data_IF_762821209403
#
_entry.id   IF_762821209403
#
_cell.length_a   1.000
_cell.length_b   1.000
_cell.length_c   1.000
_cell.angle_alpha   90.00
_cell.angle_beta   90.00
_cell.angle_gamma   90.00
#
_symmetry.space_group_name_H-M   'P 1'
#
loop_
_entity.id
_entity.type
_entity.pdbx_description
1 polymer ?
#
# COMPACT_ATOMS: atom_id res chain seq x y z
N UNK A 1 1.72 -27.78 -6.41
CA UNK A 1 0.75 -27.66 -7.26
C UNK A 1 0.57 -25.77 -6.41
N UNK A 2 0.33 -26.10 -4.99
CA UNK A 2 -0.10 -24.30 -4.61
C UNK A 2 0.78 -23.90 -4.71
N UNK A 3 2.45 -23.85 -4.73
CA UNK A 3 3.68 -23.12 -5.14
C UNK A 3 3.85 -22.59 -7.02
N UNK A 4 3.36 -23.25 -7.20
CA UNK A 4 3.74 -23.25 -9.11
C UNK A 4 2.29 -22.29 -9.51
N UNK A 5 1.21 -22.35 -8.98
CA UNK A 5 -0.27 -21.74 -9.05
C UNK A 5 -0.02 -20.59 -8.63
N UNK A 6 0.50 -20.07 -7.61
CA UNK A 6 0.94 -18.78 -6.73
C UNK A 6 2.09 -18.21 -7.85
N UNK A 7 2.91 -19.04 -8.02
CA UNK A 7 3.87 -18.08 -9.19
C UNK A 7 3.04 -17.74 -10.40
N UNK A 8 2.72 -18.68 -10.82
CA UNK A 8 2.27 -17.82 -11.88
C UNK A 8 0.38 -16.80 -11.75
N UNK A 9 -0.04 -16.55 -10.92
CA UNK A 9 -1.15 -15.88 -10.34
C UNK A 9 0.21 -14.23 -10.29
N UNK A 10 1.17 -14.57 -9.76
CA UNK A 10 2.25 -13.19 -9.51
C UNK A 10 2.40 -12.60 -11.08
N UNK A 11 3.03 -13.76 -11.37
CA UNK A 11 2.80 -13.27 -13.22
C UNK A 11 2.26 -13.17 -13.95
N UNK A 12 1.05 -13.16 -13.71
CA UNK A 12 -0.44 -12.93 -14.64
C UNK A 12 -0.45 -11.18 -14.13
N UNK A 13 -0.34 -11.25 -12.50
CA UNK A 13 -0.79 -9.94 -12.05
C UNK A 13 0.43 -9.07 -12.65
N UNK A 14 1.24 -8.85 -13.16
CA UNK A 14 2.55 -8.47 -13.66
C UNK A 14 1.66 -7.76 -15.23
N UNK A 15 1.63 -9.04 -15.48
CA UNK A 15 0.96 -8.97 -17.21
C UNK A 15 -0.22 -7.84 -17.40
N UNK A 16 -1.01 -7.87 -16.22
CA UNK A 16 -2.58 -7.40 -15.93
C UNK A 16 -2.14 -5.78 -16.51
N UNK A 17 -1.47 -5.74 -15.96
CA UNK A 17 -0.97 -4.42 -16.01
C UNK A 17 -0.97 -3.48 -17.33
N UNK A 18 -0.35 -4.04 -18.31
CA UNK A 18 0.22 -3.81 -19.60
C UNK A 18 -0.92 -4.52 -20.79
N UNK A 19 -1.26 -5.56 -20.25
CA UNK A 19 -2.75 -5.93 -21.12
C UNK A 19 -3.82 -5.59 -21.89
N UNK A 20 -4.18 -5.58 -22.78
CA UNK A 20 -5.37 -4.70 -23.54
C UNK A 20 -6.61 -5.25 -22.74
N UNK A 21 -7.10 -4.32 -22.58
CA UNK A 21 -8.64 -5.65 -21.98
C UNK A 21 -8.85 -6.90 -22.51
N UNK A 22 -9.00 -6.85 -23.76
CA UNK A 22 -9.80 -8.20 -24.31
C UNK A 22 -8.77 -9.09 -24.00
N UNK A 23 -7.56 -8.80 -24.56
CA UNK A 23 -5.96 -9.93 -23.72
C UNK A 23 -6.32 -10.29 -22.46
N UNK A 24 -6.59 -8.99 -21.38
CA UNK A 24 -6.88 -9.26 -20.05
C UNK A 24 -8.23 -10.82 -19.66
N UNK A 25 -9.50 -10.29 -20.37
CA UNK A 25 -10.31 -11.37 -20.25
C UNK A 25 -9.79 -12.77 -20.73
N UNK A 26 -9.29 -12.86 -22.02
CA UNK A 26 -8.75 -14.10 -22.15
C UNK A 26 -7.96 -14.62 -21.68
N UNK A 27 -6.96 -13.91 -20.64
CA UNK A 27 -5.87 -14.88 -20.11
C UNK A 27 -6.53 -15.02 -18.62
N UNK A 28 -7.45 -14.02 -18.29
CA UNK A 28 -8.40 -14.62 -17.08
C UNK A 28 -8.98 -15.99 -17.09
N UNK A 29 -9.63 -16.22 -18.15
CA UNK A 29 -10.63 -17.22 -18.74
C UNK A 29 -9.86 -18.52 -18.63
N UNK A 30 -8.51 -18.55 -19.13
CA UNK A 30 -7.34 -19.45 -18.97
C UNK A 30 -7.13 -20.23 -17.95
N UNK A 31 -6.96 -19.13 -16.89
CA UNK A 31 -6.58 -19.95 -15.29
C UNK A 31 -7.26 -21.09 -14.88
N UNK A 32 -6.45 -21.57 -14.59
CA UNK A 32 -7.27 -22.48 -13.53
C UNK A 32 -7.78 -22.24 -12.25
N UNK A 33 -8.93 -22.99 -11.54
CA UNK A 33 -9.55 -22.48 -10.10
C UNK A 33 -8.64 -22.25 -9.03
N UNK A 34 -7.45 -23.00 -8.80
CA UNK A 34 -6.11 -22.34 -7.78
C UNK A 34 -5.25 -20.89 -7.93
N UNK A 35 -4.94 -21.20 -9.64
CA UNK A 35 -4.03 -19.82 -9.68
C UNK A 35 -5.18 -18.25 -9.78
N UNK A 36 -6.77 -18.66 -10.15
CA UNK A 36 -7.56 -17.25 -9.84
C UNK A 36 -7.81 -17.23 -8.59
N UNK A 37 -7.93 -18.02 -7.46
CA UNK A 37 -7.73 -17.59 -6.50
C UNK A 37 -6.79 -17.06 -5.97
N UNK A 38 -5.51 -17.27 -6.34
CA UNK A 38 -4.09 -16.52 -6.01
C UNK A 38 -4.05 -15.34 -6.95
N UNK A 39 -4.82 -15.39 -7.49
CA UNK A 39 -4.99 -13.83 -8.16
C UNK A 39 -5.76 -12.73 -7.39
N UNK A 40 -7.13 -13.10 -7.52
CA UNK A 40 -8.03 -12.75 -6.96
C UNK A 40 -7.91 -12.00 -5.09
N UNK A 41 -6.76 -12.51 -4.71
CA UNK A 41 -5.88 -12.47 -3.52
C UNK A 41 -4.67 -11.42 -3.33
N UNK A 42 -4.01 -10.88 -4.96
CA UNK A 42 -3.47 -10.43 -4.91
C UNK A 42 -3.07 -9.19 -4.97
N UNK A 43 -2.60 -8.55 -3.91
CA UNK A 43 -2.56 -7.27 -3.60
C UNK A 43 -1.91 -6.04 -5.18
N UNK A 44 -1.44 -6.91 -5.72
CA UNK A 44 -0.81 -6.38 -7.15
C UNK A 44 -1.94 -6.06 -7.89
N UNK A 45 -2.65 -6.45 -8.12
CA UNK A 45 -3.72 -6.64 -9.49
C UNK A 45 -4.33 -5.01 -10.16
N UNK A 46 -3.93 -4.41 -11.46
CA UNK A 46 -4.47 -3.41 -11.90
C UNK A 46 -5.75 -2.91 -11.53
N UNK A 47 -6.09 -1.76 -12.06
CA UNK A 47 -7.36 -1.32 -11.21
C UNK A 47 -8.59 -1.77 -12.36
N UNK A 48 -8.58 -2.27 -13.85
CA UNK A 48 -8.42 -2.45 -14.90
C UNK A 48 -9.36 -3.97 -14.40
N UNK A 49 -8.36 -4.92 -14.42
CA UNK A 49 -8.17 -6.12 -13.95
C UNK A 49 -9.13 -6.67 -13.16
N UNK A 50 -8.95 -5.72 -12.00
CA UNK A 50 -10.25 -5.62 -10.31
C UNK A 50 -11.32 -5.62 -11.11
N UNK A 51 -11.76 -4.49 -12.02
CA UNK A 51 -12.71 -3.84 -12.46
C UNK A 51 -13.42 -5.34 -13.20
N UNK A 52 -12.47 -5.89 -14.33
CA UNK A 52 -13.25 -6.87 -14.88
C UNK A 52 -13.62 -8.01 -14.15
N UNK A 53 -12.76 -8.40 -13.00
CA UNK A 53 -13.28 -9.18 -12.13
C UNK A 53 -14.02 -9.26 -11.89
N UNK A 54 -14.89 -8.13 -11.18
CA UNK A 54 -16.05 -7.74 -10.04
C UNK A 54 -17.03 -7.89 -11.45
N UNK A 55 -16.80 -7.43 -12.99
CA UNK A 55 -17.90 -7.40 -13.67
C UNK A 55 -17.98 -8.85 -14.04
N UNK A 56 -17.15 -9.73 -14.47
CA UNK A 56 -17.46 -10.78 -15.55
C UNK A 56 -16.91 -12.22 -14.57
N UNK A 57 -16.21 -11.81 -13.10
CA UNK A 57 -15.63 -12.46 -12.35
C UNK A 57 -16.95 -13.97 -12.13
N UNK A 58 -16.34 -15.06 -11.79
CA UNK A 58 -17.02 -16.01 -10.65
C UNK A 58 -17.73 -15.34 -9.26
N UNK A 59 -18.70 -16.14 -9.03
CA UNK A 59 -19.08 -15.72 -7.70
C UNK A 59 -18.02 -15.50 -6.27
N UNK A 60 -17.07 -16.34 -6.69
CA UNK A 60 -15.89 -16.45 -5.48
C UNK A 60 -14.89 -15.71 -6.46
N UNK A 61 -14.60 -15.19 -7.17
CA UNK A 61 -13.76 -13.71 -7.75
C UNK A 61 -14.24 -12.77 -7.16
N UNK A 62 -15.53 -12.62 -7.28
CA UNK A 62 -16.04 -11.66 -6.64
C UNK A 62 -15.55 -10.72 -5.35
N UNK A 63 -16.76 -12.25 -4.61
CA UNK A 63 -16.27 -11.87 -3.01
C UNK A 63 -15.08 -11.88 -2.79
N UNK A 64 -14.01 -12.29 -3.25
CA UNK A 64 -12.56 -12.64 -2.99
C UNK A 64 -12.11 -11.13 -3.43
N UNK A 65 -11.55 -10.55 -4.15
CA UNK A 65 -11.46 -9.23 -4.74
C UNK A 65 -12.72 -8.01 -3.92
N UNK A 66 -13.71 -8.50 -3.71
CA UNK A 66 -14.34 -7.31 -3.11
C UNK A 66 -14.09 -7.21 -1.55
N UNK A 67 -13.34 -8.02 -1.03
CA UNK A 67 -12.27 -7.73 0.33
C UNK A 67 -11.37 -7.36 0.43
N UNK A 68 -10.63 -6.68 -0.89
CA UNK A 68 -9.43 -6.62 -1.06
C UNK A 68 -9.43 -5.22 -0.77
N UNK A 69 -8.24 -4.69 0.02
CA UNK A 69 -7.89 -3.57 0.36
C UNK A 69 -8.35 -2.30 -0.92
N UNK A 70 -7.82 -3.12 -2.27
CA UNK A 70 -7.51 -2.78 -3.78
C UNK A 70 -8.69 -2.17 -3.93
N UNK A 71 -9.74 -2.52 -3.69
CA UNK A 71 -11.13 -2.42 -3.91
C UNK A 71 -11.20 -1.13 -3.41
N UNK A 72 -11.36 -0.83 -2.21
CA UNK A 72 -11.59 0.50 -1.21
C UNK A 72 -10.23 1.60 -1.22
N UNK A 73 -9.05 1.99 -2.12
CA UNK A 73 -8.00 2.35 -1.99
C UNK A 73 -7.96 3.18 -3.34
N UNK A 74 -8.81 3.26 -3.91
CA UNK A 74 -8.37 3.85 -5.91
C UNK A 74 -10.09 3.82 -6.52
N UNK A 75 -10.07 5.09 -7.23
CA UNK A 75 -11.56 5.05 -8.59
C UNK A 75 -11.08 3.75 -9.46
N UNK A 76 -11.77 2.62 -9.68
CA UNK A 76 -12.26 1.55 -10.29
C UNK A 76 -12.43 2.58 -11.98
N UNK A 77 -12.00 2.04 -12.82
CA UNK A 77 -12.16 2.42 -14.25
C UNK A 77 -13.98 1.48 -14.81
N UNK A 78 -14.80 2.77 -15.09
CA UNK A 78 -16.41 1.93 -15.24
C UNK A 78 -16.98 2.19 -14.03
N UNK A 79 -16.35 2.18 -13.24
CA UNK A 79 -17.62 1.96 -11.99
C UNK A 79 -17.11 3.29 -11.18
N UNK A 80 -18.68 4.17 -10.85
CA UNK A 80 -18.88 5.26 -10.04
C UNK A 80 -18.58 4.82 -8.84
N UNK A 81 -17.83 5.97 -8.05
CA UNK A 81 -17.48 5.69 -6.66
C UNK A 81 -18.32 4.85 -5.47
N UNK A 82 -19.57 5.33 -5.36
CA UNK A 82 -20.26 4.76 -4.96
C UNK A 82 -20.88 2.94 -5.32
N UNK A 83 -20.78 2.92 -6.34
CA UNK A 83 -20.99 1.77 -6.87
C UNK A 83 -20.05 0.43 -6.91
N UNK A 84 -19.04 1.06 -6.33
CA UNK A 84 -17.93 0.02 -6.22
C UNK A 84 -17.85 -0.74 -4.48
N UNK A 85 -18.83 0.25 -3.57
CA UNK A 85 -19.15 -0.59 -2.72
C UNK A 85 -20.45 -1.21 -2.79
N UNK A 86 -21.36 -1.30 -3.72
CA UNK A 86 -22.37 -1.46 -4.04
C UNK A 86 -21.89 -3.70 -4.39
N UNK A 87 -20.96 -3.36 -5.38
CA UNK A 87 -20.35 -4.86 -5.91
C UNK A 87 -19.66 -5.18 -4.69
N UNK A 88 -19.31 -4.81 -3.70
CA UNK A 88 -19.06 -5.64 -2.53
C UNK A 88 -20.14 -6.78 -2.14
N UNK A 89 -19.75 -7.93 -2.10
CA UNK A 89 -20.82 -8.91 -1.80
C UNK A 89 -20.15 -8.61 -0.49
N UNK A 90 -21.97 -8.88 1.02
CA UNK A 90 -22.41 -8.61 1.96
C UNK A 90 -21.32 -9.63 2.59
N UNK A 91 -21.29 -9.65 3.53
CA UNK A 91 -20.59 -10.37 5.21
C UNK A 91 -21.02 -12.06 4.60
N UNK A 92 -19.97 -12.87 4.58
CA UNK A 92 -20.19 -14.19 4.43
C UNK A 92 -20.90 -14.94 6.05
N UNK A 93 -21.97 -15.99 4.99
CA UNK A 93 -22.95 -16.45 6.80
C UNK A 93 -22.27 -16.90 7.87
N UNK A 94 -21.01 -17.62 7.37
CA UNK A 94 -20.08 -17.84 8.61
C UNK A 94 -19.72 -16.51 9.44
N UNK A 95 -19.96 -15.68 8.56
CA UNK A 95 -18.85 -14.16 9.68
C UNK A 95 -19.80 -13.69 10.06
N UNK A 96 -21.54 -13.83 9.77
CA UNK A 96 -22.77 -13.50 10.13
C UNK A 96 -22.77 -14.27 11.30
N UNK A 97 -22.89 -15.41 11.02
CA UNK A 97 -23.29 -16.80 12.39
C UNK A 97 -21.64 -16.34 13.52
N UNK A 98 -21.34 -16.34 13.64
CA UNK A 98 -19.65 -15.55 14.47
C UNK A 98 -19.72 -14.14 15.02
N UNK A 99 -20.19 -13.65 14.43
CA UNK A 99 -20.50 -12.01 15.10
C UNK A 99 -22.13 -12.04 15.89
N UNK A 100 -23.48 -12.86 15.39
CA UNK A 100 -24.49 -13.10 15.82
C UNK A 100 -23.99 -13.48 17.22
N UNK A 101 -23.54 -14.39 17.37
CA UNK A 101 -22.87 -15.46 18.73
C UNK A 101 -22.46 -14.61 19.61
N UNK A 102 -21.34 -13.52 19.02
CA UNK A 102 -20.80 -12.42 19.74
C UNK A 102 -22.13 -11.96 20.37
N UNK A 103 -22.79 -11.54 19.33
CA UNK A 103 -23.74 -10.24 20.21
C UNK A 103 -24.79 -10.70 21.06
N UNK A 104 -24.40 -12.73 20.90
CA UNK A 104 -26.29 -13.33 21.40
C UNK A 104 -27.34 -13.15 20.55
N UNK A 105 -27.34 -12.36 19.33
CA UNK A 105 -28.86 -12.32 18.39
C UNK A 105 -27.84 -12.66 16.82
N UNK A 106 -28.79 -12.96 16.08
CA UNK A 106 -28.68 -13.48 14.77
C UNK A 106 -28.33 -11.99 14.41
N UNK A 107 -28.01 -12.44 13.15
CA UNK A 107 -27.49 -11.31 11.87
C UNK A 107 -28.15 -11.34 10.70
N UNK A 108 -28.84 -10.46 10.16
CA UNK A 108 -28.98 -10.78 8.61
C UNK A 108 -28.17 -10.22 8.19
N UNK A 109 -28.30 -10.50 6.42
CA UNK A 109 -27.46 -10.08 5.64
C UNK A 109 -27.51 -8.36 5.49
N UNK A 110 -26.83 -7.16 4.79
CA UNK A 110 -27.22 -6.23 4.25
C UNK A 110 -28.15 -6.44 3.31
N UNK A 111 -29.56 -5.79 3.46
CA UNK A 111 -30.73 -5.32 2.72
C UNK A 111 -30.21 -5.99 1.36
N UNK A 112 -30.41 -6.58 0.95
CA UNK A 112 -30.41 -7.03 -1.10
C UNK A 112 -32.21 -6.66 -1.24
N UNK A 113 -32.59 -6.60 -2.31
CA UNK A 113 -33.67 -5.97 -3.03
C UNK A 113 -34.46 -7.20 -2.40
N UNK A 114 -34.20 -8.51 -2.13
CA UNK A 114 -35.53 -9.48 -1.98
C UNK A 114 -35.69 -10.05 -0.38
N UNK A 115 -35.46 -9.22 0.73
CA UNK A 115 -35.33 -9.98 1.89
C UNK A 115 -35.16 -8.24 2.85
N UNK A 116 -36.08 -8.50 4.19
CA UNK A 116 -36.52 -7.42 5.24
C UNK A 116 -34.87 -7.01 5.80
N UNK A 117 -34.29 -5.92 6.02
CA UNK A 117 -33.43 -5.97 7.16
C UNK A 117 -33.84 -5.92 8.37
N UNK A 118 -32.61 -6.62 8.91
CA UNK A 118 -32.42 -7.23 10.36
C UNK A 118 -32.39 -6.04 10.94
N UNK A 119 -32.29 -6.14 12.17
CA UNK A 119 -32.10 -4.80 13.33
C UNK A 119 -30.62 -4.20 12.97
N UNK A 120 -30.65 -2.78 12.89
CA UNK A 120 -29.64 -1.85 13.11
C UNK A 120 -28.41 -2.61 14.11
N UNK A 121 -27.22 -2.86 14.06
CA UNK A 121 -26.16 -2.97 14.72
C UNK A 121 -26.10 -0.92 15.80
N UNK A 122 -26.43 -1.49 17.11
CA UNK A 122 -26.04 -0.17 18.03
C UNK A 122 -25.08 0.45 18.20
N UNK A 123 -24.64 1.46 18.17
CA UNK A 123 -23.45 2.41 18.22
C UNK A 123 -22.35 1.19 19.10
N UNK A 124 -22.80 1.14 20.22
CA UNK A 124 -21.99 0.32 21.42
C UNK A 124 -21.62 -1.33 20.92
N UNK A 125 -22.67 -1.74 20.12
CA UNK A 125 -22.48 -3.13 19.48
C UNK A 125 -21.37 -2.91 18.28
N UNK A 126 -21.45 -2.08 17.51
CA UNK A 126 -20.54 -1.25 15.93
C UNK A 126 -19.18 -1.73 16.63
N UNK A 127 -19.23 -0.42 17.48
CA UNK A 127 -17.91 0.13 18.29
C UNK A 127 -17.22 -1.12 18.95
N UNK A 128 -17.32 -2.04 19.48
CA UNK A 128 -17.53 -3.14 20.00
C UNK A 128 -16.68 -4.28 19.23
N UNK A 129 -17.63 -4.72 18.17
CA UNK A 129 -17.14 -5.42 16.87
C UNK A 129 -15.80 -4.99 16.38
N UNK A 130 -16.02 -3.49 15.95
CA UNK A 130 -14.74 -2.92 15.08
C UNK A 130 -13.06 -3.15 16.74
N UNK A 131 -13.60 -2.88 17.31
CA UNK A 131 -12.52 -3.24 18.32
C UNK A 131 -11.59 -4.61 18.34
N UNK A 132 -12.85 -5.76 18.09
CA UNK A 132 -12.22 -6.98 18.31
C UNK A 132 -11.91 -7.49 16.84
N UNK A 133 -12.09 -6.74 16.03
CA UNK A 133 -11.87 -7.48 15.08
C UNK A 133 -10.99 -6.50 13.93
N UNK A 134 -10.62 -5.11 14.53
CA UNK A 134 -9.61 -4.37 13.68
C UNK A 134 -8.33 -4.52 13.74
N UNK A 135 -7.57 -5.47 14.36
CA UNK A 135 -6.52 -5.19 14.75
C UNK A 135 -5.20 -5.00 14.38
N UNK A 136 -5.40 -5.40 12.46
CA UNK A 136 -4.47 -5.35 11.79
C UNK A 136 -4.75 -5.08 10.54
N UNK A 137 -6.02 -5.27 9.79
CA UNK A 137 -6.79 -5.61 8.42
C UNK A 137 -7.62 -5.04 8.67
N UNK A 138 -8.27 -4.15 7.52
CA UNK A 138 -10.09 -3.35 7.44
C UNK A 138 -11.07 -4.69 7.03
N UNK A 139 -10.67 -5.70 6.74
CA UNK A 139 -11.42 -6.84 5.87
C UNK A 139 -12.66 -7.16 6.74
N UNK A 140 -12.60 -7.43 8.26
CA UNK A 140 -13.28 -7.81 9.01
C UNK A 140 -14.49 -6.59 9.46
N UNK A 141 -13.86 -5.39 9.66
CA UNK A 141 -14.04 -4.00 9.87
C UNK A 141 -14.67 -3.84 9.26
N UNK A 142 -14.53 -3.64 7.34
CA UNK A 142 -15.59 -2.91 6.37
C UNK A 142 -16.66 -4.26 6.25
N UNK A 143 -16.71 -5.35 6.66
CA UNK A 143 -18.03 -6.07 6.31
C UNK A 143 -18.67 -5.92 7.49
N UNK A 144 -18.61 -5.56 8.53
CA UNK A 144 -19.03 -5.06 9.89
C UNK A 144 -19.91 -3.84 9.25
N UNK A 145 -19.08 -2.96 9.01
CA UNK A 145 -19.37 -1.66 8.61
C UNK A 145 -20.46 -1.81 7.21
N UNK A 146 -20.43 -3.06 6.55
CA UNK A 146 -21.81 -2.88 5.40
C UNK A 146 -22.81 -3.66 6.19
N UNK A 147 -22.85 -4.01 7.61
CA UNK A 147 -24.17 -3.99 7.84
C UNK A 147 -25.45 -3.16 8.57
N UNK A 148 -26.39 -3.15 8.68
CA UNK A 148 -27.02 -1.84 9.12
C UNK A 148 -26.50 -1.25 10.41
N UNK A 149 -26.65 -0.14 10.09
CA UNK A 149 -25.65 0.25 11.89
C UNK A 149 -26.41 1.93 11.85
N UNK A 150 -26.61 1.70 13.52
CA UNK A 150 -26.57 3.45 14.29
C UNK A 150 -25.49 3.93 15.02
N UNK A 151 -24.86 4.71 13.99
CA UNK A 151 -23.47 5.32 13.88
C UNK A 151 -23.33 6.69 14.41
N UNK A 152 -23.47 7.52 15.52
CA UNK A 152 -23.22 8.98 15.54
C UNK A 152 -21.79 9.14 15.32
N UNK A 153 -21.07 10.33 14.56
CA UNK A 153 -20.45 10.07 14.65
C UNK A 153 -19.80 11.28 15.86
N UNK A 154 -20.31 11.43 16.88
CA UNK A 154 -19.92 12.17 18.16
C UNK A 154 -19.74 10.94 18.43
N UNK A 155 -20.18 10.32 18.77
CA UNK A 155 -20.16 8.88 19.55
C UNK A 155 -18.80 8.40 19.16
N UNK A 156 -18.81 7.95 17.92
CA UNK A 156 -17.77 7.36 17.59
C UNK A 156 -16.29 8.06 17.94
N UNK A 157 -16.43 9.49 17.94
CA UNK A 157 -15.13 10.16 17.99
C UNK A 157 -14.72 9.99 19.53
N UNK A 158 -15.99 10.39 20.51
CA UNK A 158 -15.44 10.30 21.82
C UNK A 158 -15.09 8.42 22.84
N UNK A 159 -15.75 7.37 21.56
CA UNK A 159 -14.86 6.65 22.02
C UNK A 159 -13.97 6.25 21.60
N UNK A 160 -13.14 6.95 20.48
CA UNK A 160 -11.74 6.87 20.22
C UNK A 160 -10.88 7.65 20.81
N UNK A 161 -11.14 8.91 21.33
CA UNK A 161 -10.14 9.59 21.94
C UNK A 161 -10.09 8.87 23.34
N UNK A 162 -11.36 7.93 24.07
CA UNK A 162 -11.06 7.72 25.47
C UNK A 162 -10.17 6.25 25.13
N UNK A 163 -10.26 5.37 24.35
CA UNK A 163 -9.36 4.34 23.88
C UNK A 163 -9.61 4.19 22.12
N UNK A 164 -8.20 4.55 21.71
CA UNK A 164 -8.48 3.93 20.30
C UNK A 164 -8.80 3.25 19.35
N UNK A 165 -9.40 3.21 18.39
CA UNK A 165 -9.42 1.91 17.35
C UNK A 165 -9.10 1.36 16.86
N UNK A 166 -8.55 -0.02 16.54
CA UNK A 166 -7.21 -0.84 16.24
C UNK A 166 -7.15 0.00 14.73
N UNK A 167 -5.70 -0.19 13.95
CA UNK A 167 -5.51 0.56 13.09
C UNK A 167 -6.58 0.18 11.62
N UNK A 168 -6.35 -0.85 11.58
CA UNK A 168 -7.97 -1.78 10.49
C UNK A 168 -9.45 -1.11 10.67
N UNK A 169 -9.24 -1.03 11.94
CA UNK A 169 -10.88 -0.53 11.98
C UNK A 169 -10.60 1.35 11.69
N UNK A 170 -9.78 1.83 12.12
CA UNK A 170 -9.61 3.47 11.82
C UNK A 170 -9.57 3.13 9.93
N UNK A 171 -8.63 2.48 8.98
CA UNK A 171 -8.83 2.28 8.16
C UNK A 171 -9.43 2.19 7.49
N UNK A 172 -11.03 1.21 7.69
CA UNK A 172 -12.18 0.69 7.42
C UNK A 172 -13.02 2.12 7.23
N UNK A 173 -13.20 2.53 8.39
CA UNK A 173 -14.20 3.76 8.45
C UNK A 173 -13.49 5.27 7.98
N UNK A 174 -12.04 5.10 7.37
CA UNK A 174 -11.67 6.51 6.88
C UNK A 174 -12.25 5.88 5.01
N UNK A 175 -12.02 4.83 4.48
CA UNK A 175 -12.38 3.92 3.48
C UNK A 175 -13.94 3.91 3.16
N UNK A 176 -15.11 4.17 4.12
CA UNK A 176 -16.44 3.57 3.79
C UNK A 176 -17.32 5.05 4.50
N UNK A 177 -16.66 5.42 5.29
CA UNK A 177 -17.59 6.40 5.80
C UNK A 177 -17.48 8.00 4.86
N UNK A 178 -16.74 8.22 4.35
CA UNK A 178 -16.43 9.48 3.64
C UNK A 178 -16.61 10.82 5.11
N UNK A 179 -15.95 10.49 6.01
CA UNK A 179 -16.04 11.33 7.26
C UNK A 179 -15.66 12.70 6.63
N UNK A 180 -16.24 13.83 7.71
CA UNK A 180 -15.46 14.96 7.26
C UNK A 180 -14.28 14.88 7.84
N UNK A 181 -13.34 15.98 7.44
CA UNK A 181 -12.08 16.25 7.66
C UNK A 181 -11.64 16.48 9.14
N UNK A 182 -12.52 16.96 9.61
CA UNK A 182 -12.61 17.01 11.22
C UNK A 182 -12.40 15.40 11.82
N UNK A 183 -13.43 14.59 11.84
CA UNK A 183 -13.86 13.35 12.20
C UNK A 183 -12.30 12.26 11.12
N UNK A 184 -11.81 12.59 10.14
CA UNK A 184 -10.68 12.29 9.54
C UNK A 184 -9.20 12.31 10.41
N UNK A 185 -9.18 12.98 10.52
CA UNK A 185 -7.76 13.67 11.65
C UNK A 185 -8.18 13.47 12.73
N UNK A 186 -9.81 13.32 13.41
CA UNK A 186 -9.84 12.94 14.72
C UNK A 186 -9.13 11.39 15.27
N UNK A 187 -9.29 10.62 14.55
CA UNK A 187 -9.43 9.22 13.83
C UNK A 187 -7.93 8.88 13.59
N UNK A 188 -6.86 9.96 13.46
CA UNK A 188 -5.70 9.59 13.54
C UNK A 188 -4.99 9.68 15.06
N UNK A 189 -5.90 10.76 15.25
CA UNK A 189 -5.31 11.12 16.87
C UNK A 189 -5.33 9.52 17.67
N UNK A 190 -3.98 9.25 18.06
CA UNK A 190 -4.11 7.92 19.08
C UNK A 190 -2.87 8.67 20.46
N UNK A 191 -3.09 9.48 21.00
CA UNK A 191 -2.34 9.90 22.11
C UNK A 191 -2.24 9.26 23.53
N UNK A 192 -4.21 8.63 23.70
CA UNK A 192 -4.62 7.62 24.31
C UNK A 192 -3.65 6.79 24.67
N UNK A 193 -2.91 5.49 23.13
CA UNK A 193 -2.54 4.51 23.33
C UNK A 193 -1.26 4.56 24.04
N UNK A 194 -1.21 3.74 24.25
CA UNK A 194 0.22 3.38 25.34
C UNK A 194 0.96 2.50 25.02
N UNK A 195 0.56 1.42 23.65
CA UNK A 195 1.75 0.78 22.86
C UNK A 195 0.98 0.65 21.86
N UNK A 196 1.99 0.64 20.12
CA UNK A 196 1.95 0.27 19.39
C UNK A 196 2.05 -0.97 18.73
N UNK A 197 0.55 -1.54 17.86
CA UNK A 197 0.36 -2.86 16.99
C UNK A 197 1.46 -2.13 15.84
N UNK A 198 1.70 -3.65 15.78
CA UNK A 198 2.15 -3.39 13.92
C UNK A 198 0.87 -3.26 13.21
N UNK A 199 1.46 -2.09 12.24
CA UNK A 199 0.75 -1.83 11.01
C UNK A 199 -0.03 -0.58 11.62
N UNK A 200 0.34 0.00 13.25
CA UNK A 200 -0.27 1.12 13.30
C UNK A 200 -0.19 3.00 11.93
N UNK A 201 0.58 2.58 11.46
CA UNK A 201 0.83 3.77 10.77
C UNK A 201 -0.39 3.44 9.29
N UNK A 202 -0.48 2.55 9.20
CA UNK A 202 -1.45 1.88 7.80
C UNK A 202 -2.88 2.49 7.60
N UNK A 203 -3.49 3.28 8.97
CA UNK A 203 -4.83 4.20 8.40
C UNK A 203 -4.00 5.59 7.86
N UNK A 204 -2.65 6.25 8.21
CA UNK A 204 -2.41 7.27 7.90
C UNK A 204 -1.98 7.05 6.04
N UNK A 205 -1.40 5.74 5.67
CA UNK A 205 -0.30 6.01 4.63
C UNK A 205 -1.68 5.88 3.63
N UNK A 206 -2.72 5.10 4.16
CA UNK A 206 -4.09 5.01 3.26
C UNK A 206 -4.48 6.42 3.46
N UNK A 207 -5.00 7.01 3.97
CA UNK A 207 -5.44 8.52 3.61
C UNK A 207 -4.77 8.89 2.67
N UNK A 208 -3.51 9.10 2.56
CA UNK A 208 -2.59 9.74 1.68
C UNK A 208 -3.10 9.51 0.43
N UNK A 209 -2.95 7.78 0.04
CA UNK A 209 -3.05 7.39 -0.82
C UNK A 209 -4.28 7.50 -1.73
N UNK A 210 -5.39 7.61 -0.88
CA UNK A 210 -6.77 7.78 -1.29
C UNK A 210 -7.70 9.16 -1.47
N UNK A 211 -6.46 10.23 -1.71
CA UNK A 211 -6.27 11.99 -1.57
C UNK A 211 -7.04 12.09 -0.01
N UNK A 212 -7.86 11.48 1.08
CA UNK A 212 -8.66 11.82 1.94
C UNK A 212 -7.91 12.45 2.77
N UNK A 213 -6.75 12.49 3.10
CA UNK A 213 -5.51 13.29 3.66
C UNK A 213 -4.49 13.77 2.73
N UNK A 214 -3.54 15.08 3.10
CA UNK A 214 -2.67 15.42 2.70
C UNK A 214 -1.91 15.11 3.80
N UNK A 215 -0.12 15.16 2.80
CA UNK A 215 1.39 14.91 3.90
C UNK A 215 0.87 16.18 5.28
N UNK A 216 1.32 17.36 4.44
CA UNK A 216 0.95 18.62 5.60
C UNK A 216 0.14 18.30 6.79
N UNK A 217 -1.38 17.57 6.30
CA UNK A 217 -2.53 17.75 7.03
C UNK A 217 -2.09 16.30 8.22
N UNK A 218 -1.42 15.70 7.76
CA UNK A 218 -0.45 13.99 8.92
C UNK A 218 0.13 15.16 9.46
N UNK A 219 1.48 15.86 8.86
CA UNK A 219 2.60 16.18 9.58
C UNK A 219 2.18 17.52 10.82
N UNK A 220 1.02 18.03 10.92
CA UNK A 220 0.33 18.97 11.45
C UNK A 220 -0.59 18.56 12.70
N UNK A 221 -1.07 17.44 12.58
CA UNK A 221 -2.71 17.39 12.86
C UNK A 221 -1.89 15.89 14.07
N UNK A 222 -1.07 14.63 13.67
CA UNK A 222 -0.90 14.06 14.31
C UNK A 222 -0.43 13.32 15.60
N UNK A 223 -1.11 13.03 16.68
CA UNK A 223 -0.25 13.20 17.54
C UNK A 223 -0.44 11.61 18.34
N UNK A 224 0.45 11.29 19.37
CA UNK A 224 1.32 12.46 19.74
C UNK A 224 2.70 12.59 18.69
N UNK A 225 3.55 13.65 18.75
CA UNK A 225 4.60 14.18 18.15
C UNK A 225 5.43 13.35 17.36
N UNK A 226 5.66 12.47 18.12
CA UNK A 226 7.02 11.29 17.93
C UNK A 226 6.11 9.58 16.80
N UNK A 227 5.09 10.33 16.23
CA UNK A 227 4.13 9.25 15.57
C UNK A 227 4.35 10.13 14.40
N UNK A 228 3.89 11.66 14.03
CA UNK A 228 4.17 12.16 13.01
C UNK A 228 5.83 12.09 12.57
N UNK A 229 6.65 11.97 13.21
CA UNK A 229 8.01 11.87 13.20
C UNK A 229 8.40 10.29 12.78
N UNK A 230 8.21 9.12 12.90
CA UNK A 230 8.13 8.10 12.59
C UNK A 230 7.60 7.92 11.46
N UNK A 231 6.10 8.49 10.97
CA UNK A 231 5.74 8.76 9.71
C UNK A 231 6.68 8.54 8.45
N UNK A 232 7.36 9.85 8.48
CA UNK A 232 8.81 10.40 7.81
C UNK A 232 9.55 9.04 7.49
N UNK A 233 9.25 7.89 8.52
CA UNK A 233 10.64 6.84 7.85
C UNK A 233 9.76 5.05 7.63
N UNK A 234 8.44 5.41 7.93
CA UNK A 234 7.10 4.54 7.49
C UNK A 234 7.43 3.49 6.45
N UNK A 235 8.90 3.87 5.62
CA UNK A 235 8.91 2.78 4.45
C UNK A 235 10.06 1.97 4.72
N UNK A 236 10.95 2.68 6.16
CA UNK A 236 11.78 1.34 6.29
C UNK A 236 11.26 -0.13 7.71
N UNK A 237 9.92 0.37 8.10
CA UNK A 237 9.59 -0.56 9.21
C UNK A 237 8.99 -1.84 8.68
N UNK A 238 9.00 -2.11 7.06
CA UNK A 238 8.73 -3.46 6.56
C UNK A 238 6.83 -3.67 5.99
N UNK A 239 6.62 -3.37 5.12
CA UNK A 239 5.57 -4.03 4.51
C UNK A 239 4.22 -3.05 4.26
N UNK A 240 3.88 -1.68 4.67
CA UNK A 240 3.18 -0.49 4.15
C UNK A 240 3.68 0.82 3.99
N UNK A 241 4.86 0.87 4.05
CA UNK A 241 5.71 1.99 3.75
C UNK A 241 5.08 3.47 2.69
N UNK A 242 5.94 3.88 2.67
CA UNK A 242 5.98 5.16 1.67
C UNK A 242 6.82 4.69 0.58
N UNK A 243 6.25 4.67 -0.64
CA UNK A 243 7.09 4.78 -2.02
C UNK A 243 7.97 6.49 -1.57
N UNK A 244 9.05 6.03 -2.46
CA UNK A 244 10.16 7.19 -2.95
C UNK A 244 9.49 8.69 -2.70
N UNK A 245 8.30 8.83 -3.51
CA UNK A 245 7.73 10.19 -3.91
C UNK A 245 6.98 10.82 -2.09
N UNK A 246 5.94 9.11 -2.29
CA UNK A 246 5.53 9.63 -0.96
C UNK A 246 6.53 10.13 0.11
N UNK A 247 7.00 9.28 0.47
CA UNK A 247 8.46 9.47 1.26
C UNK A 247 8.76 10.92 1.58
N UNK A 248 9.43 10.89 0.36
CA UNK A 248 9.73 13.10 -0.06
C UNK A 248 8.75 13.86 0.00
N UNK A 249 7.41 13.66 -0.23
CA UNK A 249 6.18 14.40 0.25
C UNK A 249 6.26 14.70 1.49
N UNK A 250 5.90 13.63 2.30
CA UNK A 250 6.32 13.21 4.17
C UNK A 250 7.23 13.72 4.62
N UNK A 251 8.36 13.94 4.36
CA UNK A 251 9.74 14.33 4.53
C UNK A 251 9.63 15.96 4.05
N UNK A 252 8.90 16.32 3.50
CA UNK A 252 8.76 17.90 3.08
C UNK A 252 7.63 18.74 4.01
N UNK A 253 6.78 17.62 3.75
CA UNK A 253 5.68 18.01 4.97
C UNK A 253 5.90 18.19 6.14
N UNK A 254 7.44 17.38 7.07
CA UNK A 254 7.61 17.23 7.96
C UNK A 254 8.66 18.63 8.47
N UNK A 255 9.11 19.24 7.37
CA UNK A 255 10.43 20.18 7.32
C UNK A 255 9.40 21.40 7.87
N UNK A 256 8.55 21.51 6.78
CA UNK A 256 7.35 22.66 6.69
C UNK A 256 7.32 23.16 8.20
N UNK A 257 6.80 21.78 8.70
CA UNK A 257 6.27 22.04 10.26
C UNK A 257 7.48 22.65 11.01
N UNK A 258 8.62 21.76 10.60
CA UNK A 258 10.15 21.91 11.87
C UNK A 258 10.41 23.03 11.80
N UNK A 259 11.08 23.41 10.04
CA UNK A 259 11.98 24.33 9.80
C UNK A 259 11.81 25.85 10.61
N UNK A 260 10.28 26.56 10.10
CA UNK A 260 10.11 27.72 10.94
C UNK A 260 10.10 27.97 12.89
N UNK A 261 10.26 26.69 13.55
CA UNK A 261 11.08 26.95 14.50
C UNK A 261 11.95 26.78 15.35
N UNK A 262 12.38 25.37 14.45
CA UNK A 262 13.99 25.04 14.51
C UNK A 262 14.84 25.49 13.81
N UNK A 263 14.59 26.26 12.62
CA UNK A 263 15.73 26.65 12.24
C UNK A 263 16.83 25.38 12.06
N UNK A 264 18.57 26.00 11.72
CA UNK A 264 19.35 25.29 11.28
C UNK A 264 20.48 24.73 12.86
N UNK A 265 19.42 25.01 13.45
CA UNK A 265 20.52 24.81 15.15
C UNK A 265 20.49 23.34 15.15
N UNK A 266 21.52 22.97 15.50
CA UNK A 266 21.70 21.49 15.65
C UNK A 266 21.27 21.05 17.70
N UNK A 267 21.50 22.21 18.00
CA UNK A 267 21.25 22.06 19.54
C UNK A 267 19.42 21.56 19.43
N UNK A 268 18.27 22.70 18.67
CA UNK A 268 17.03 22.49 18.72
C UNK A 268 16.59 21.13 17.94
N UNK A 269 17.13 20.55 17.49
CA UNK A 269 17.19 19.29 16.87
C UNK A 269 17.14 18.32 17.68
N UNK A 270 18.13 18.31 18.24
CA UNK A 270 18.44 17.76 19.70
C UNK A 270 17.68 17.53 20.58
N UNK A 271 17.35 18.66 21.19
CA UNK A 271 15.86 19.13 21.62
C UNK A 271 14.87 18.42 21.12
N UNK A 272 14.42 18.47 20.13
CA UNK A 272 12.83 18.04 19.62
C UNK A 272 13.60 16.29 19.74
N UNK A 273 14.40 15.67 19.87
CA UNK A 273 14.39 14.38 19.67
C UNK A 273 14.41 13.74 20.83
N UNK A 274 15.29 14.44 21.73
CA UNK A 274 15.04 14.49 23.33
C UNK A 274 13.45 14.65 24.24
N UNK A 275 13.09 15.50 23.52
CA UNK A 275 11.13 15.45 24.07
C UNK A 275 10.38 14.82 23.48
N UNK A 276 10.78 14.01 22.40
CA UNK A 276 9.66 13.96 21.70
C UNK A 276 8.95 12.52 22.32
N UNK A 277 9.55 11.80 23.24
CA UNK A 277 9.05 10.52 23.62
C UNK A 277 7.77 11.33 24.80
N UNK A 278 8.43 12.18 25.33
CA UNK A 278 7.08 12.76 25.88
C UNK A 278 6.18 13.57 25.92
N UNK A 279 6.16 14.14 24.78
CA UNK A 279 4.86 14.70 23.73
C UNK A 279 3.94 14.17 23.64
N UNK A 280 2.50 14.49 24.20
CA UNK A 280 1.37 14.11 23.98
C UNK A 280 0.63 15.17 22.79
N UNK A 281 1.19 15.92 22.57
CA UNK A 281 0.64 16.77 21.76
C UNK A 281 0.96 16.47 20.33
N UNK A 282 1.02 17.58 19.35
CA UNK A 282 1.09 17.26 18.11
C UNK A 282 2.46 17.75 17.34
N UNK A 283 3.13 17.93 16.33
CA UNK A 283 4.61 18.45 16.37
C UNK A 283 4.78 19.78 16.20
N UNK A 284 3.86 20.21 15.62
CA UNK A 284 3.91 21.78 15.98
C UNK A 284 4.03 22.29 16.93
N UNK A 285 3.10 22.01 18.17
CA UNK A 285 2.91 22.26 19.25
C UNK A 285 4.30 21.87 19.93
N UNK A 286 5.19 20.88 19.65
CA UNK A 286 6.41 20.41 19.80
C UNK A 286 7.11 20.79 19.87
N UNK A 287 7.68 21.18 18.24
CA UNK A 287 8.44 22.36 17.92
C UNK A 287 8.73 23.74 18.72
N UNK A 288 7.57 24.48 18.70
CA UNK A 288 7.23 25.55 19.32
C UNK A 288 7.55 25.87 20.85
N UNK A 289 7.33 24.63 21.74
CA UNK A 289 7.71 24.30 22.93
C UNK A 289 8.78 24.12 23.29
N UNK A 290 9.80 23.08 22.20
CA UNK A 290 11.53 23.37 22.10
C UNK A 290 12.17 24.77 21.86
N UNK A 291 11.29 25.64 21.00
CA UNK A 291 11.98 26.92 20.22
C UNK A 291 11.97 27.62 21.34
N UNK A 292 10.62 27.67 22.02
CA UNK A 292 10.76 28.38 23.36
C UNK A 292 11.40 27.72 24.51
N UNK A 293 12.13 26.78 24.56
CA UNK A 293 12.52 26.27 26.09
C UNK A 293 11.51 25.84 26.89
N UNK A 294 10.17 25.57 26.97
CA UNK A 294 9.30 24.65 27.32
C UNK A 294 8.75 23.61 27.07
N UNK A 295 9.73 22.43 26.54
CA UNK A 295 9.14 21.21 26.15
C UNK A 295 9.14 20.42 27.43
N UNK A 296 8.23 19.59 27.31
CA UNK A 296 7.69 18.52 28.20
C UNK A 296 9.38 17.92 28.37
N UNK A 297 9.15 17.17 29.81
CA UNK A 297 10.40 16.33 30.10
C UNK A 297 10.83 15.06 29.41
N UNK A 298 12.21 14.42 28.90
CA UNK A 298 12.37 13.74 28.50
C UNK A 298 11.75 12.52 28.90
N UNK A 299 11.88 11.37 28.06
CA UNK A 299 11.01 9.89 28.86
C UNK A 299 11.70 9.05 28.08
N UNK A 300 11.25 8.20 28.00
CA UNK A 300 12.58 6.58 27.48
C UNK A 300 12.68 6.74 26.05
N UNK A 301 13.29 6.34 25.95
CA UNK A 301 13.72 6.20 23.95
C UNK A 301 12.93 5.33 23.67
N UNK A 302 12.13 5.67 21.63
CA UNK A 302 11.45 5.29 21.05
C UNK A 302 11.79 4.61 20.12
N UNK A 303 11.91 3.29 19.82
CA UNK A 303 13.05 2.61 18.88
C UNK A 303 12.67 3.63 17.38
N UNK A 304 13.85 3.77 16.69
CA UNK A 304 13.46 4.44 15.38
C UNK A 304 13.32 5.45 15.27
N UNK A 305 12.81 6.56 16.77
CA UNK A 305 13.34 8.15 16.69
C UNK A 305 14.56 8.56 16.28
N UNK A 306 15.52 8.40 16.54
CA UNK A 306 16.62 8.85 16.57
C UNK A 306 16.73 9.05 14.96
N UNK A 307 16.45 7.97 14.11
CA UNK A 307 16.87 8.00 12.78
C UNK A 307 16.04 8.58 12.31
N UNK A 308 14.88 8.57 12.52
CA UNK A 308 13.90 9.59 12.32
C UNK A 308 13.81 11.13 12.20
N UNK A 309 14.66 11.38 13.41
CA UNK A 309 15.05 12.72 13.42
C UNK A 309 16.32 13.09 12.98
N UNK A 310 16.95 12.58 12.71
CA UNK A 310 18.64 12.78 12.05
C UNK A 310 18.39 12.99 10.35
N UNK A 311 17.12 11.83 9.84
CA UNK A 311 17.11 12.13 8.60
C UNK A 311 16.30 13.41 8.18
N UNK A 312 16.00 13.96 9.19
CA UNK A 312 15.46 15.43 8.83
C UNK A 312 15.87 16.77 9.50
N UNK A 313 16.80 16.17 9.75
CA UNK A 313 18.13 17.43 10.73
C UNK A 313 18.92 17.88 9.52
N UNK A 314 19.45 19.38 9.69
CA UNK A 314 20.49 19.90 8.56
C UNK A 314 21.69 19.21 8.71
N UNK A 315 22.21 18.99 7.43
CA UNK A 315 23.18 18.22 6.72
C UNK A 315 22.67 16.59 6.32
N UNK A 316 21.93 16.07 6.95
CA UNK A 316 21.51 14.49 6.79
C UNK A 316 20.78 14.45 5.04
N UNK A 317 22.25 14.57 4.33
CA UNK A 317 21.75 13.95 2.76
C UNK A 317 22.26 12.91 2.82
N UNK A 318 21.02 12.23 2.68
CA UNK A 318 21.80 10.50 1.70
C UNK A 318 22.37 11.07 0.47
N UNK A 319 23.78 9.92 0.59
CA UNK A 319 24.74 10.45 -0.70
C UNK A 319 24.98 9.10 -0.85
N UNK A 320 24.55 8.14 -2.00
CA UNK A 320 25.28 7.30 -2.38
C UNK A 320 26.81 7.29 -2.13
N UNK A 321 27.75 5.81 -1.54
CA UNK A 321 28.73 5.89 -1.35
C UNK A 321 29.73 6.36 -2.69
N UNK A 322 29.34 6.02 -3.63
CA UNK A 322 30.15 6.09 -5.12
C UNK A 322 29.82 6.26 -6.35
N UNK A 323 30.53 6.81 -6.71
CA UNK A 323 30.05 7.20 -8.11
C UNK A 323 30.15 6.30 -9.30
N UNK A 324 29.11 5.58 -9.41
CA UNK A 324 28.80 4.85 -10.05
C UNK A 324 28.49 5.23 -12.09
N UNK A 325 29.19 4.58 -12.43
CA UNK A 325 28.99 5.05 -14.07
C UNK A 325 27.93 4.09 -14.60
N UNK A 326 27.37 4.70 -15.57
CA UNK A 326 26.06 4.02 -16.33
C UNK A 326 26.49 2.94 -16.47
N UNK A 327 27.75 2.32 -17.74
CA UNK A 327 27.77 1.08 -17.75
C UNK A 327 27.85 -0.32 -16.87
N UNK A 328 28.20 -0.01 -15.74
CA UNK A 328 28.09 -0.59 -14.50
C UNK A 328 26.91 -1.04 -13.47
N UNK A 329 26.43 0.61 -14.08
CA UNK A 329 24.23 0.28 -13.28
C UNK A 329 24.05 -0.85 -14.16
N UNK A 330 24.07 -0.39 -15.65
CA UNK A 330 23.08 -1.26 -16.30
C UNK A 330 23.81 -2.82 -16.63
N UNK A 331 25.12 -3.13 -16.17
CA UNK A 331 25.29 -4.39 -16.30
C UNK A 331 25.15 -5.47 -14.92
N UNK A 332 25.15 -4.67 -13.76
CA UNK A 332 24.61 -4.57 -12.76
C UNK A 332 23.20 -5.55 -12.64
N UNK A 333 22.10 -4.27 -13.57
CA UNK A 333 20.92 -4.81 -13.74
C UNK A 333 20.45 -6.45 -14.30
N UNK A 334 21.48 -6.61 -14.80
CA UNK A 334 21.26 -8.10 -15.66
C UNK A 334 21.81 -9.18 -14.79
N UNK A 335 22.78 -9.05 -13.42
CA UNK A 335 22.73 -10.17 -12.54
C UNK A 335 22.10 -10.71 -11.41
N UNK A 336 21.17 -11.79 -11.23
CA UNK A 336 20.52 -11.99 -10.78
C UNK A 336 21.23 -11.90 -9.06
N UNK A 337 20.77 -11.62 -8.37
CA UNK A 337 21.50 -10.83 -6.77
C UNK A 337 21.67 -12.32 -6.72
N UNK A 338 23.00 -13.21 -6.72
CA UNK A 338 23.09 -14.67 -6.20
C UNK A 338 23.58 -14.74 -4.55
N UNK A 339 23.59 -13.48 -3.63
CA UNK A 339 23.68 -13.30 -2.92
C UNK A 339 22.29 -13.22 -1.57
N UNK A 340 21.45 -13.42 -2.26
CA UNK A 340 20.19 -13.32 -1.84
C UNK A 340 19.70 -12.26 -0.95
N UNK A 341 20.30 -11.25 -0.88
CA UNK A 341 20.28 -10.02 -0.02
C UNK A 341 19.75 -8.72 -0.87
N UNK A 342 17.97 -9.36 -1.03
CA UNK A 342 17.39 -8.19 -2.21
C UNK A 342 17.67 -6.80 -1.54
N UNK A 343 17.72 -6.83 -0.73
CA UNK A 343 18.04 -5.06 0.01
C UNK A 343 18.72 -4.69 -0.50
N UNK A 344 20.38 -5.03 -0.73
CA UNK A 344 21.56 -4.70 -1.53
C UNK A 344 21.23 -3.81 -3.18
N UNK A 345 20.29 -4.63 -3.82
CA UNK A 345 20.49 -4.60 -5.23
C UNK A 345 19.10 -3.59 -5.41
N UNK A 346 17.96 -3.71 -4.16
CA UNK A 346 16.92 -2.66 -4.62
C UNK A 346 17.48 -1.25 -3.66
N UNK A 347 18.30 -1.26 -3.19
CA UNK A 347 19.20 0.11 -2.90
C UNK A 347 20.06 0.80 -3.63
N UNK A 348 20.61 0.13 -4.08
CA UNK A 348 21.11 0.25 -5.62
C UNK A 348 20.85 0.56 -6.76
N UNK A 349 20.00 -0.14 -7.16
CA UNK A 349 18.86 0.45 -8.16
C UNK A 349 18.29 1.70 -8.07
N UNK A 350 17.86 2.06 -7.30
CA UNK A 350 17.08 3.35 -6.21
C UNK A 350 18.40 4.08 -6.53
N UNK A 351 19.00 4.22 -5.62
CA UNK A 351 20.49 5.17 -5.76
C UNK A 351 20.68 5.57 -7.22
N UNK A 352 20.81 4.28 -8.60
CA UNK A 352 21.15 5.18 -9.56
C UNK A 352 20.04 5.79 -10.49
N UNK A 353 18.66 5.64 -9.57
CA UNK A 353 17.48 6.18 -10.27
C UNK A 353 17.59 7.39 -9.74
N UNK A 354 17.98 7.63 -8.62
CA UNK A 354 17.62 8.91 -7.96
C UNK A 354 18.75 9.98 -8.29
N UNK A 355 19.12 9.07 -9.03
CA UNK A 355 20.89 10.01 -9.08
C UNK A 355 20.90 10.32 -10.75
N UNK A 356 19.62 10.03 -11.35
CA UNK A 356 19.59 9.79 -12.72
C UNK A 356 20.87 9.15 -13.61
N UNK A 357 21.63 8.30 -13.23
CA UNK A 357 22.17 7.28 -13.84
C UNK A 357 21.37 6.04 -14.55
N UNK A 358 20.31 6.03 -14.19
CA UNK A 358 19.52 4.87 -14.59
C UNK A 358 18.00 5.59 -14.71
N UNK A 359 17.68 5.29 -15.91
CA UNK A 359 16.13 5.50 -16.13
C UNK A 359 15.00 4.50 -15.55
N UNK A 360 13.89 4.68 -15.59
CA UNK A 360 13.10 3.36 -15.48
C UNK A 360 12.80 2.32 -16.67
N UNK A 361 12.63 3.31 -17.58
CA UNK A 361 13.23 2.37 -19.06
C UNK A 361 14.42 1.74 -19.02
N UNK A 362 15.39 1.70 -18.71
CA UNK A 362 16.64 0.73 -18.50
C UNK A 362 16.42 -0.31 -18.05
N UNK A 363 15.65 -0.33 -15.86
CA UNK A 363 15.08 -1.34 -15.48
C UNK A 363 14.56 -2.17 -16.33
N UNK A 364 13.40 -1.78 -17.30
CA UNK A 364 12.98 -2.54 -18.10
C UNK A 364 13.53 -3.51 -18.73
N UNK A 365 14.20 -3.05 -19.74
CA UNK A 365 15.24 -3.37 -20.58
C UNK A 365 16.43 -4.04 -20.72
N UNK A 366 16.76 -3.99 -19.42
CA UNK A 366 18.38 -4.81 -18.73
C UNK A 366 18.06 -5.70 -17.58
N UNK A 367 17.30 -5.43 -16.50
CA UNK A 367 16.76 -6.36 -15.25
C UNK A 367 16.43 -7.67 -15.56
N UNK A 368 17.25 -8.38 -15.13
CA UNK A 368 16.98 -9.93 -15.04
C UNK A 368 16.55 -10.58 -13.76
N UNK A 369 15.65 -11.21 -13.54
CA UNK A 369 15.12 -11.82 -14.41
C UNK A 369 13.78 -11.22 -15.13
N UNK A 370 13.00 -11.47 -16.15
CA UNK A 370 11.92 -10.34 -16.53
C UNK A 370 10.93 -9.90 -15.47
N UNK A 371 10.65 -10.95 -14.85
CA UNK A 371 9.61 -11.31 -13.56
C UNK A 371 10.00 -9.50 -12.55
N UNK A 372 11.20 -10.02 -12.16
CA UNK A 372 11.53 -8.83 -11.33
C UNK A 372 11.39 -6.95 -12.26
N UNK A 373 11.85 -7.12 -12.98
CA UNK A 373 11.86 -5.98 -14.31
C UNK A 373 10.46 -5.09 -14.03
N UNK A 374 9.28 -6.08 -14.07
CA UNK A 374 8.02 -5.89 -14.11
C UNK A 374 7.56 -5.62 -12.58
N UNK A 375 8.39 -5.97 -11.50
CA UNK A 375 7.91 -6.09 -10.07
C UNK A 375 8.69 -5.11 -9.63
N UNK A 376 8.48 -3.51 -9.68
CA UNK A 376 8.60 -2.52 -9.42
C UNK A 376 9.25 -2.59 -7.97
N UNK A 377 8.58 -3.87 -6.81
CA UNK A 377 9.66 -4.12 -5.29
C UNK A 377 10.50 -4.48 -5.63
N UNK A 378 11.09 -5.06 -6.73
CA UNK A 378 12.32 -5.52 -6.87
C UNK A 378 13.69 -4.59 -6.99
N UNK A 379 13.14 -3.49 -7.64
CA UNK A 379 13.96 -2.37 -8.42
C UNK A 379 13.76 -0.97 -7.20
N UNK A 380 12.82 -0.69 -6.81
CA UNK A 380 12.75 0.77 -6.19
C UNK A 380 12.17 0.08 -4.59
N UNK A 381 11.96 -0.88 -3.94
CA UNK A 381 12.06 -1.37 -2.61
C UNK A 381 10.34 -1.02 -2.11
N UNK A 382 10.34 -2.19 -0.93
CA UNK A 382 8.96 -1.57 -0.26
C UNK A 382 7.59 -2.15 -1.60
N UNK A 383 7.37 -3.17 -1.73
CA UNK A 383 5.97 -3.42 -2.41
C UNK A 383 4.91 -3.75 -1.06
N UNK A 384 4.07 -3.48 -1.19
CA UNK A 384 2.83 -4.01 -0.77
C UNK A 384 1.76 -3.56 -1.68
N UNK A 385 2.13 -2.62 -2.29
CA UNK A 385 1.03 -2.24 -3.94
C UNK A 385 1.17 -1.80 -4.95
N UNK A 386 1.34 -1.89 -6.01
CA UNK A 386 1.40 -1.36 -7.05
C UNK A 386 0.93 -0.37 -7.29
N UNK A 387 0.17 0.52 -6.46
CA UNK A 387 -0.75 1.73 -6.68
C UNK A 387 0.70 2.75 -5.66
N UNK A 388 1.45 2.14 -5.26
CA UNK A 388 2.28 2.90 -3.95
C UNK A 388 3.19 3.78 -4.75
N UNK A 389 3.77 3.25 -6.15
CA UNK A 389 4.41 3.98 -6.59
C UNK A 389 4.10 4.54 -7.80
N UNK A 390 3.05 4.91 -8.22
CA UNK A 390 1.80 5.69 -9.22
C UNK A 390 2.75 6.71 -9.65
N UNK A 391 3.06 7.75 -9.03
CA UNK A 391 3.85 8.57 -8.91
C UNK A 391 4.80 9.23 -8.89
N UNK A 392 6.02 8.06 -8.93
CA UNK A 392 7.26 8.08 -9.29
C UNK A 392 7.71 8.42 -10.57
N UNK A 393 8.34 8.99 -10.92
CA UNK A 393 9.00 9.12 -12.48
C UNK A 393 9.93 8.04 -12.91
N UNK A 394 10.68 7.37 -12.46
CA UNK A 394 11.09 5.97 -12.44
C UNK A 394 9.98 5.25 -12.74
N UNK A 395 9.20 4.94 -12.22
CA UNK A 395 7.68 3.92 -12.40
C UNK A 395 7.31 4.53 -13.68
N UNK A 396 6.92 5.29 -14.19
CA UNK A 396 6.27 5.81 -14.98
C UNK A 396 6.79 5.42 -15.90
N UNK A 397 8.06 5.56 -16.22
CA UNK A 397 8.88 5.96 -17.01
C UNK A 397 9.48 4.13 -17.45
N UNK A 398 9.23 3.68 -16.42
CA UNK A 398 9.43 1.67 -16.50
C UNK A 398 7.86 1.15 -17.38
N UNK A 399 7.15 1.87 -16.64
CA UNK A 399 5.40 1.19 -17.35
C UNK A 399 5.29 1.60 -18.84
N UNK A 400 5.75 2.91 -19.06
CA UNK A 400 5.89 3.35 -20.36
C UNK A 400 6.95 2.53 -21.27
N UNK A 401 7.52 1.82 -20.70
CA UNK A 401 8.50 1.66 -21.73
C UNK A 401 8.29 -0.46 -21.58
N UNK A 402 7.26 -0.66 -20.66
CA UNK A 402 6.79 -2.25 -20.90
C UNK A 402 5.82 -2.33 -21.55
N UNK A 403 5.26 -1.05 -21.65
CA UNK A 403 3.61 -1.14 -22.27
C UNK A 403 4.05 -1.18 -23.68
N UNK A 404 5.13 -0.30 -24.55
CA UNK A 404 5.66 -0.07 -25.70
C UNK A 404 6.37 -1.14 -26.34
N UNK A 405 6.80 -2.18 -25.22
CA UNK A 405 7.63 -3.50 -25.60
C UNK A 405 6.37 -4.66 -25.51
N UNK A 406 5.28 -4.47 -24.98
CA UNK A 406 4.33 -5.47 -24.95
C UNK A 406 3.51 -4.91 -26.30
N UNK A 407 3.21 -4.10 -26.64
CA UNK A 407 2.21 -3.36 -27.81
C UNK A 407 3.33 -3.94 -28.92
N UNK A 408 4.46 -3.41 -29.28
CA UNK A 408 5.35 -4.17 -30.19
C UNK A 408 5.48 -5.23 -30.35
N UNK A 409 5.75 -6.01 -29.44
CA UNK A 409 5.87 -7.83 -29.59
C UNK A 409 4.91 -8.48 -29.65
N UNK A 410 3.50 -8.31 -28.57
CA UNK A 410 2.67 -9.58 -28.27
C UNK A 410 1.00 -8.77 -29.16
N UNK A 411 1.34 -7.42 -29.36
CA UNK A 411 -0.22 -6.63 -29.69
C UNK A 411 -1.31 -7.16 -28.81
N UNK A 412 -2.18 -7.32 -29.47
CA UNK A 412 -3.96 -7.83 -29.31
C UNK A 412 -3.38 -9.64 -29.31
N UNK A 413 -2.53 -10.41 -29.55
CA UNK A 413 -2.36 -11.78 -29.64
C UNK A 413 -1.94 -12.39 -28.36
N UNK A 414 -3.68 -12.83 -28.12
CA UNK A 414 -3.67 -13.57 -26.38
C UNK A 414 -2.95 -15.05 -26.31
N UNK A 415 -2.56 -15.69 -27.20
CA UNK A 415 -1.70 -16.42 -27.43
C UNK A 415 -0.65 -16.43 -26.91
N UNK A 416 -0.09 -15.32 -27.59
CA UNK A 416 1.02 -14.78 -27.57
C UNK A 416 1.54 -14.60 -25.77
N UNK A 417 0.77 -13.72 -25.45
CA UNK A 417 0.71 -13.64 -24.00
C UNK A 417 0.40 -14.08 -22.93
N UNK A 418 -0.34 -15.61 -23.48
CA UNK A 418 -0.38 -16.76 -22.81
C UNK A 418 0.89 -17.30 -22.55
N UNK A 419 1.61 -17.51 -23.73
CA UNK A 419 2.77 -18.13 -23.83
C UNK A 419 4.05 -17.17 -23.07
N UNK A 420 4.33 -15.86 -22.85
CA UNK A 420 4.57 -15.23 -22.04
C UNK A 420 4.51 -15.48 -20.51
N UNK A 421 3.08 -15.40 -20.21
CA UNK A 421 2.64 -15.61 -18.91
C UNK A 421 3.11 -16.79 -18.33
N UNK A 422 2.98 -18.24 -19.06
CA UNK A 422 3.83 -19.21 -18.71
C UNK A 422 5.43 -19.27 -18.49
N UNK A 423 5.89 -18.58 -19.55
CA UNK A 423 7.31 -18.80 -19.28
C UNK A 423 8.10 -17.71 -17.99
N UNK A 424 7.32 -16.81 -17.97
CA UNK A 424 7.49 -15.43 -17.08
C UNK A 424 8.38 -16.33 -15.98
N UNK A 425 7.05 -16.89 -14.97
CA UNK A 425 7.74 -17.69 -13.29
C UNK A 425 9.30 -18.04 -13.87
N UNK A 426 9.84 -19.07 -15.18
CA UNK A 426 11.10 -19.19 -14.64
C UNK A 426 12.22 -18.96 -16.22
N UNK A 427 11.69 -17.55 -16.23
CA UNK A 427 12.36 -17.55 -17.43
C UNK A 427 13.93 -16.35 -16.22
N UNK A 428 14.65 -16.58 -16.54
CA UNK A 428 16.11 -16.07 -16.16
C UNK A 428 16.74 -14.74 -16.72
N UNK A 429 16.48 -14.39 -17.87
CA UNK A 429 16.33 -13.40 -18.88
C UNK A 429 15.43 -12.40 -18.66
N UNK A 430 15.91 -11.19 -19.53
CA UNK A 430 15.73 -9.93 -19.35
C UNK A 430 13.86 -9.77 -20.21
N UNK A 431 13.57 -8.90 -19.94
CA UNK A 431 12.34 -8.65 -20.63
C UNK A 431 11.69 -8.92 -22.66
N UNK A 432 12.87 -8.25 -23.18
CA UNK A 432 12.86 -8.22 -24.56
C UNK A 432 12.88 -9.65 -25.02
N UNK A 433 13.95 -10.69 -24.14
CA UNK A 433 14.25 -11.73 -24.57
C UNK A 433 12.84 -12.35 -24.20
N UNK A 434 12.71 -12.37 -23.56
CA UNK A 434 11.30 -12.92 -22.82
C UNK A 434 10.24 -13.02 -24.11
N UNK A 435 9.82 -11.90 -24.62
CA UNK A 435 9.05 -11.27 -25.76
C UNK A 435 9.44 -12.26 -27.03
N UNK A 436 10.72 -11.97 -27.21
CA UNK A 436 11.17 -12.40 -28.67
C UNK A 436 10.80 -13.65 -28.42
N UNK A 437 11.24 -14.38 -27.38
CA UNK A 437 10.78 -16.19 -27.27
C UNK A 437 8.96 -16.24 -27.08
N UNK A 438 8.65 -15.53 -26.72
CA UNK A 438 7.17 -15.65 -27.06
C UNK A 438 6.07 -15.51 -27.97
N UNK A 439 6.73 -14.66 -29.28
CA UNK A 439 6.03 -14.44 -30.68
C UNK A 439 6.52 -15.94 -31.59
N UNK A 440 7.77 -16.10 -31.30
CA UNK A 440 8.17 -17.42 -31.99
C UNK A 440 7.76 -18.67 -31.96
N UNK A 441 6.88 -18.97 -30.19
CA UNK A 441 6.50 -20.13 -30.32
C UNK A 441 7.63 -21.30 -30.05
N UNK A 442 8.54 -20.39 -29.91
CA UNK A 442 9.88 -21.48 -29.21
C UNK A 442 9.48 -22.17 -27.76
N UNK A 443 9.75 -23.12 -27.68
CA UNK A 443 9.74 -23.38 -26.13
C UNK A 443 10.92 -23.05 -25.80
N UNK A 444 10.59 -21.89 -24.68
CA UNK A 444 11.36 -21.01 -23.68
C UNK A 444 11.70 -22.21 -22.76
N UNK A 445 12.84 -22.91 -23.30
CA UNK A 445 13.80 -23.98 -22.58
C UNK A 445 14.90 -23.16 -21.97
N UNK A 446 14.97 -22.60 -20.43
CA UNK A 446 15.69 -22.53 -20.08
C UNK A 446 17.77 -23.19 -20.37
N UNK A 447 17.87 -21.92 -21.66
CA UNK A 447 19.59 -22.44 -21.59
C UNK A 447 20.05 -22.03 -20.11
N UNK A 448 20.77 -23.32 -19.74
CA UNK A 448 21.49 -23.16 -18.03
C UNK A 448 22.83 -22.45 -18.38
#
# INVERSE_FOLDING_TARGET
>A
VDRESRRLAWCVALLLRHAPDAVASDLLGRLDAPTRRFLCRDEYLPASAVTLLLREGTDEDRRTIARSPQVHGRPLPGLPGPARYAARPGPSPELLATLGAELGRPLAPPPSAAGPAGPPLTGPELIGLLRRHGSRRPRIPLDVLALPHELDPETLLREHARAPLPPGSVEALLLVADPDRRTRLALLDTRAQTSYGPAWHRPAVRAVRTGTLTFDELAAAVAPAHRALLLGQAHAAGGLGWNLAEWAGMRSALLRVLRPALGDDPRLWAELHRHAPGSTGTLPELAAAVAAGAAPPPQAAIPGLAAAVDALAPGSAWVPDDSVNRELALASLGVPNAMGDLREDVRWVRACLDDGILAGADVIRHKAPAAWALDEGHWLGEVDHPDRHDHHPAVLAARAEADRLFEAALGGDADAWWRAARALPDFAGTLPELLAGAVHGDSVSNRS
#
